data_IF_130202636603
#
_entry.id   IF_130202636603
#
_cell.length_a   1.000
_cell.length_b   1.000
_cell.length_c   1.000
_cell.angle_alpha   90.00
_cell.angle_beta   90.00
_cell.angle_gamma   90.00
#
_symmetry.space_group_name_H-M   'P 1'
#
loop_
_entity.id
_entity.type
_entity.pdbx_description
1 polymer ?
#
# COMPACT_ATOMS: atom_id res chain seq x y z
N UNK A 1 23.92 22.68 4.46
CA UNK A 1 23.33 22.61 3.08
C UNK A 1 22.92 21.23 2.97
N UNK A 2 22.45 20.34 3.95
CA UNK A 2 22.79 19.24 3.93
C UNK A 2 21.25 18.30 2.99
N UNK A 3 21.42 17.81 1.80
CA UNK A 3 20.70 17.31 1.28
C UNK A 3 19.52 16.37 1.81
N UNK A 4 18.10 16.45 2.59
CA UNK A 4 16.94 15.20 2.97
C UNK A 4 17.17 14.46 1.53
N UNK A 5 17.93 12.80 2.02
CA UNK A 5 17.45 12.12 1.13
C UNK A 5 16.14 11.87 0.68
N UNK A 6 15.66 11.87 1.84
CA UNK A 6 13.62 11.51 1.71
C UNK A 6 12.95 12.28 0.83
N UNK A 7 13.17 13.25 0.02
CA UNK A 7 12.63 13.63 -0.76
C UNK A 7 12.08 13.05 -2.37
N UNK A 8 13.02 12.16 -2.63
CA UNK A 8 13.69 11.99 -4.37
C UNK A 8 12.50 10.27 -3.75
N UNK A 9 11.94 9.56 -5.05
CA UNK A 9 11.67 8.29 -5.20
C UNK A 9 13.17 7.39 -5.40
N UNK A 10 12.95 6.32 -5.02
CA UNK A 10 13.84 5.21 -4.50
C UNK A 10 13.70 3.86 -5.64
N UNK A 11 12.20 3.81 -5.46
CA UNK A 11 12.07 2.82 -6.57
C UNK A 11 10.87 3.39 -7.80
N UNK A 12 10.60 2.24 -8.57
CA UNK A 12 9.74 2.52 -9.51
C UNK A 12 9.46 1.15 -9.88
N UNK A 13 8.14 1.37 -10.04
CA UNK A 13 7.24 -0.33 -10.56
C UNK A 13 6.10 0.88 -11.97
N UNK A 14 6.19 -0.14 -13.21
CA UNK A 14 5.49 0.72 -14.13
C UNK A 14 5.06 2.13 -14.16
N UNK A 15 6.07 2.96 -14.24
CA UNK A 15 6.17 4.19 -14.44
C UNK A 15 5.66 4.90 -12.81
N UNK A 16 5.37 4.17 -11.85
CA UNK A 16 4.46 4.54 -10.29
C UNK A 16 5.67 4.91 -9.61
N UNK A 17 6.69 5.89 -8.88
CA UNK A 17 7.76 6.30 -8.50
C UNK A 17 7.56 6.18 -7.00
N UNK A 18 8.23 5.34 -6.13
CA UNK A 18 7.75 4.56 -5.11
C UNK A 18 8.69 5.35 -3.66
N UNK A 19 8.55 5.15 -2.37
CA UNK A 19 10.26 5.23 -2.11
C UNK A 19 9.06 4.11 -0.23
N UNK A 20 9.88 4.35 0.56
CA UNK A 20 10.02 4.08 2.07
C UNK A 20 9.29 5.11 2.81
N UNK A 21 8.09 4.87 3.30
CA UNK A 21 6.90 5.96 3.87
C UNK A 21 7.46 5.88 5.55
N UNK A 22 5.83 6.78 6.17
CA UNK A 22 6.23 6.83 7.72
C UNK A 22 4.99 5.81 8.01
N UNK A 23 5.49 5.03 9.05
CA UNK A 23 5.16 3.87 9.91
C UNK A 23 3.63 4.79 9.96
N UNK A 24 3.25 5.72 10.58
CA UNK A 24 2.11 6.59 11.00
C UNK A 24 2.20 8.16 10.52
N UNK A 25 0.54 8.12 9.89
CA UNK A 25 -0.92 7.49 10.36
C UNK A 25 -0.74 5.99 10.13
N UNK A 26 -1.55 5.36 10.79
CA UNK A 26 -2.22 4.23 9.54
C UNK A 26 -3.21 4.79 8.85
N UNK A 27 -3.29 3.82 7.55
CA UNK A 27 -4.18 4.35 6.25
C UNK A 27 -2.98 5.24 5.15
N UNK A 28 -4.24 5.59 4.44
CA UNK A 28 -3.98 6.53 2.91
C UNK A 28 -3.45 8.28 3.99
N UNK A 29 -2.68 8.72 3.38
CA UNK A 29 -1.90 10.17 3.73
C UNK A 29 -1.92 11.11 2.99
N UNK A 30 -2.34 12.06 2.54
CA UNK A 30 -1.77 13.08 1.30
C UNK A 30 -0.50 13.40 2.64
N UNK A 31 0.49 13.40 1.50
CA UNK A 31 2.06 13.93 1.93
C UNK A 31 2.56 14.98 0.13
N UNK A 32 3.28 15.64 1.13
CA UNK A 32 3.54 17.23 0.03
C UNK A 32 4.19 16.41 -1.25
N UNK A 33 4.53 15.25 -1.21
CA UNK A 33 4.56 14.98 -3.02
C UNK A 33 3.94 13.51 -3.37
N UNK A 34 2.78 13.48 -3.11
CA UNK A 34 2.65 12.27 -3.03
C UNK A 34 1.76 11.26 -1.94
N UNK A 35 1.34 10.14 -1.93
CA UNK A 35 0.44 9.70 -0.91
C UNK A 35 1.05 8.58 -0.41
N UNK A 36 1.37 8.67 1.15
CA UNK A 36 1.57 7.82 2.37
C UNK A 36 0.86 6.21 2.77
N UNK A 37 1.12 5.28 1.93
CA UNK A 37 0.41 4.25 2.22
C UNK A 37 0.57 3.43 3.56
N UNK A 38 0.22 3.26 4.99
CA UNK A 38 0.64 2.55 6.09
C UNK A 38 -0.20 1.75 6.33
N UNK A 39 0.36 0.31 6.75
CA UNK A 39 -0.95 -1.07 7.26
C UNK A 39 -0.38 -1.58 7.86
N UNK A 40 -0.94 -2.42 9.06
CA UNK A 40 -0.23 -3.53 10.01
C UNK A 40 -0.95 -5.04 9.81
N UNK A 41 0.04 -5.79 9.34
CA UNK A 41 -0.60 -7.14 9.43
C UNK A 41 0.69 -7.92 10.27
N UNK A 42 0.35 -8.65 11.22
CA UNK A 42 1.08 -9.58 12.12
C UNK A 42 1.54 -10.89 11.78
N UNK A 43 1.25 -11.39 10.72
CA UNK A 43 1.53 -12.41 10.40
C UNK A 43 1.69 -12.61 8.78
N UNK A 44 1.48 -11.66 7.42
CA UNK A 44 1.70 -11.40 6.25
C UNK A 44 3.25 -11.85 6.23
N UNK A 45 3.08 -12.81 4.94
CA UNK A 45 4.89 -12.52 4.35
C UNK A 45 4.80 -11.49 3.43
N UNK A 46 3.96 -11.24 2.49
CA UNK A 46 4.28 -9.68 1.67
C UNK A 46 3.01 -9.48 2.10
N UNK A 47 2.72 -8.52 1.46
CA UNK A 47 1.71 -7.06 1.18
C UNK A 47 2.04 -6.33 -0.21
N UNK A 48 1.46 -6.14 -1.05
CA UNK A 48 1.04 -5.43 -1.88
C UNK A 48 0.03 -4.88 -1.63
N UNK A 49 0.74 -3.22 -2.56
CA UNK A 49 -0.35 -2.26 -2.80
C UNK A 49 -1.38 -2.32 -3.92
N UNK A 50 -2.73 -2.42 -4.56
CA UNK A 50 -3.15 -2.69 -5.43
C UNK A 50 -3.85 -0.85 -5.61
N UNK A 51 -3.63 -0.14 -7.17
CA UNK A 51 -4.04 1.01 -7.39
C UNK A 51 -4.64 0.82 -8.57
N UNK A 52 -6.02 1.43 -8.67
CA UNK A 52 -6.97 1.88 -9.56
C UNK A 52 -7.09 2.99 -10.15
N UNK A 53 -7.74 3.07 -11.40
CA UNK A 53 -8.42 4.27 -11.37
C UNK A 53 -9.97 4.09 -10.92
N UNK A 54 -10.44 5.18 -10.56
CA UNK A 54 -11.83 4.74 -10.07
C UNK A 54 -12.77 4.83 -10.95
N UNK A 55 -13.60 3.85 -10.44
CA UNK A 55 -14.55 2.77 -11.23
C UNK A 55 -14.13 1.83 -12.50
N UNK A 56 -12.52 1.83 -12.46
CA UNK A 56 -12.27 0.32 -13.46
C UNK A 56 -12.27 -0.97 -12.65
N UNK A 57 -12.28 -1.30 -13.70
CA UNK A 57 -12.25 -2.98 -12.59
C UNK A 57 -10.80 -3.04 -12.66
N UNK A 58 -10.09 -3.55 -13.46
CA UNK A 58 -8.73 -3.73 -13.83
C UNK A 58 -7.64 -2.85 -12.99
N UNK A 59 -6.68 -3.28 -11.94
CA UNK A 59 -5.48 -2.49 -11.50
C UNK A 59 -4.53 -1.45 -12.69
N UNK A 60 -4.50 -0.53 -12.14
CA UNK A 60 -3.36 0.09 -13.02
C UNK A 60 -2.19 -0.06 -12.78
N UNK A 61 -2.43 -0.90 -11.53
CA UNK A 61 -0.39 -1.16 -10.50
C UNK A 61 -0.42 -1.86 -9.52
N UNK A 62 0.28 -3.40 -9.34
CA UNK A 62 0.35 -3.78 -8.25
C UNK A 62 1.89 -3.41 -7.67
N UNK A 63 2.11 -2.68 -6.53
CA UNK A 63 3.47 -2.28 -5.89
C UNK A 63 3.29 -3.34 -4.93
N UNK A 64 4.15 -4.58 -4.79
CA UNK A 64 4.88 -5.16 -3.90
C UNK A 64 5.79 -4.21 -2.61
N UNK A 65 5.42 -4.27 -1.61
CA UNK A 65 6.56 -3.36 -0.73
C UNK A 65 7.34 -4.10 -0.24
N UNK A 66 8.68 -3.63 -0.71
CA UNK A 66 9.70 -4.08 -0.42
C UNK A 66 10.01 -4.43 0.71
N UNK A 67 11.22 -5.53 1.19
CA UNK A 67 11.12 -5.94 2.63
C UNK A 67 12.16 -5.10 3.74
N UNK A 68 13.31 -3.99 2.73
CA UNK A 68 13.10 -2.97 3.76
C UNK A 68 11.87 -1.80 4.45
N UNK A 69 11.10 -2.08 3.28
CA UNK A 69 9.70 -0.73 4.02
C UNK A 69 8.87 -1.10 4.84
N UNK A 70 9.06 -2.28 5.73
CA UNK A 70 8.56 -3.27 6.69
C UNK A 70 9.67 -2.86 7.87
N UNK A 71 8.72 -2.56 9.19
CA UNK A 71 9.38 -2.50 10.13
C UNK A 71 8.07 -3.19 11.22
N UNK A 72 8.85 -4.07 11.73
CA UNK A 72 7.81 -4.90 12.69
C UNK A 72 7.12 -5.35 11.78
N UNK A 73 5.20 -5.29 12.05
CA UNK A 73 4.51 -5.61 11.29
C UNK A 73 3.53 -4.72 10.24
N UNK A 74 4.42 -3.58 10.07
CA UNK A 74 3.89 -2.63 9.38
C UNK A 74 4.62 -1.91 8.20
N UNK A 75 3.98 -2.45 7.05
CA UNK A 75 4.42 -1.84 5.96
C UNK A 75 4.01 -0.34 5.24
N UNK A 76 4.84 0.17 4.98
CA UNK A 76 5.14 1.58 4.73
C UNK A 76 5.75 2.22 3.20
N UNK A 77 4.63 2.83 2.52
CA UNK A 77 5.40 3.18 1.22
C UNK A 77 4.69 4.52 1.18
N UNK A 78 5.15 6.07 0.28
CA UNK A 78 5.37 6.98 -0.26
C UNK A 78 5.26 6.71 -1.73
N UNK A 79 4.01 6.46 -2.28
CA UNK A 79 3.85 6.47 -3.83
C UNK A 79 3.61 8.25 -4.72
N UNK A 80 4.53 8.21 -5.25
CA UNK A 80 4.54 10.05 -5.77
C UNK A 80 3.42 9.99 -6.61
N UNK A 81 3.31 11.37 -7.49
CA UNK A 81 2.72 11.29 -8.26
C UNK A 81 1.48 11.44 -8.46
N UNK A 82 0.79 10.72 -7.35
CA UNK A 82 -0.31 9.96 -7.60
C UNK A 82 -1.66 11.09 -7.06
N UNK A 83 -2.66 11.23 -8.84
CA UNK A 83 -4.03 11.88 -8.02
C UNK A 83 -4.87 11.25 -7.20
N UNK A 84 -4.92 11.65 -6.49
CA UNK A 84 -5.67 11.30 -4.78
C UNK A 84 -7.21 11.40 -5.24
N UNK A 85 -7.39 12.18 -6.20
CA UNK A 85 -8.94 12.13 -6.08
C UNK A 85 -9.43 11.37 -7.58
N UNK A 86 -8.69 10.72 -8.21
CA UNK A 86 -9.16 9.86 -9.27
C UNK A 86 -8.81 8.17 -8.65
N UNK A 87 -7.87 8.41 -7.76
CA UNK A 87 -7.43 6.35 -7.62
C UNK A 87 -8.28 5.94 -6.44
N UNK A 88 -8.70 4.84 -6.40
CA UNK A 88 -9.02 3.87 -5.48
C UNK A 88 -7.83 2.68 -5.20
N UNK A 89 -7.91 2.24 -4.01
CA UNK A 89 -6.56 1.67 -3.70
C UNK A 89 -7.17 -0.07 -2.40
N UNK A 90 -6.59 -0.87 -2.78
CA UNK A 90 -6.74 -2.03 -1.80
C UNK A 90 -5.19 -2.81 -1.54
N UNK A 91 -5.31 -4.02 -0.72
CA UNK A 91 -3.56 -4.48 -0.44
C UNK A 91 -4.32 -6.23 -0.74
N UNK A 92 -3.32 -6.90 -1.14
CA UNK A 92 -3.32 -8.44 -1.24
C UNK A 92 -2.30 -8.14 -0.47
N UNK A 93 -2.30 -9.47 0.34
CA UNK A 93 -1.65 -10.43 1.88
C UNK A 93 -1.20 -11.50 1.09
N UNK A 94 -0.04 -12.11 0.98
CA UNK A 94 0.60 -13.42 1.27
C UNK A 94 0.81 -14.39 3.08
N UNK A 95 0.75 -15.21 2.81
CA UNK A 95 0.51 -15.59 4.68
C UNK A 95 0.55 -16.76 4.50
N UNK A 96 0.31 -17.59 5.87
CA UNK A 96 -0.16 -18.96 6.14
C UNK A 96 -1.59 -18.85 5.86
N UNK A 97 -2.15 -19.68 5.00
CA UNK A 97 -3.68 -20.63 4.92
C UNK A 97 -3.17 -21.99 5.68
N UNK A 98 -4.00 -21.83 7.56
CA UNK A 98 -4.33 -22.31 8.44
C UNK A 98 -5.68 -21.89 8.76
N UNK A 99 -7.13 -22.38 8.24
CA UNK A 99 -7.94 -22.08 9.15
C UNK A 99 -8.46 -22.65 10.35
N UNK A 100 -7.83 -23.92 10.59
CA UNK A 100 -7.69 -24.14 12.36
C UNK A 100 -6.95 -23.94 12.95
N UNK A 101 -6.19 -22.52 12.67
CA UNK A 101 -5.71 -21.94 13.73
C UNK A 101 -5.86 -20.12 13.49
N UNK A 102 -6.71 -20.09 12.45
CA UNK A 102 -7.29 -18.83 12.01
C UNK A 102 -6.63 -18.23 11.06
N UNK A 103 -5.72 -18.46 10.74
CA UNK A 103 -4.75 -17.99 9.68
C UNK A 103 -5.57 -18.24 8.46
N UNK A 104 -5.87 -16.62 7.84
CA UNK A 104 -6.62 -16.60 6.51
C UNK A 104 -6.09 -16.30 5.05
N UNK A 105 -4.62 -16.44 4.99
CA UNK A 105 -4.32 -15.18 3.93
C UNK A 105 -4.57 -15.58 2.43
N UNK A 106 -5.07 -15.20 1.67
CA UNK A 106 -5.13 -15.63 0.59
C UNK A 106 -5.11 -14.30 -0.31
N UNK A 107 -3.82 -14.36 -0.91
CA UNK A 107 -3.48 -13.37 -1.99
C UNK A 107 -4.11 -13.28 -3.04
N UNK A 108 -5.14 -14.09 -3.34
CA UNK A 108 -5.76 -13.65 -4.82
C UNK A 108 -6.73 -12.84 -4.17
N UNK A 109 -6.72 -12.58 -2.93
CA UNK A 109 -8.08 -11.67 -2.78
C UNK A 109 -7.36 -10.34 -2.51
N UNK A 110 -8.50 -9.29 -2.88
CA UNK A 110 -7.98 -8.08 -2.78
C UNK A 110 -8.64 -7.57 -1.67
N UNK A 111 -8.56 -6.66 -0.18
CA UNK A 111 -8.80 -6.35 1.18
C UNK A 111 -8.64 -4.99 0.92
N UNK A 112 -10.04 -4.61 1.68
CA UNK A 112 -9.77 -2.97 1.71
C UNK A 112 -8.98 -2.36 3.35
N UNK A 113 -8.94 -1.24 3.00
CA UNK A 113 -7.31 -0.71 4.36
C UNK A 113 -8.42 -0.49 5.30
N UNK A 114 -8.04 -1.08 6.42
CA UNK A 114 -8.95 -0.98 8.03
C UNK A 114 -8.72 0.59 8.45
N UNK A 115 -7.75 1.19 7.94
CA UNK A 115 -7.72 2.86 8.32
C UNK A 115 -8.67 3.15 7.29
N UNK A 116 -9.35 3.12 5.97
CA UNK A 116 -9.41 3.63 5.18
C UNK A 116 -10.75 4.95 6.02
N UNK A 117 -10.52 5.93 5.62
CA UNK A 117 -11.57 7.12 6.03
C UNK A 117 -12.17 7.26 5.04
N UNK A 118 -12.71 6.25 3.66
CA UNK A 118 -14.03 7.04 2.91
C UNK A 118 -13.66 5.43 2.12
N UNK A 119 -14.41 4.85 1.93
CA UNK A 119 -14.92 3.53 1.19
C UNK A 119 -15.62 3.61 -0.22
N UNK A 120 -14.80 3.53 -1.41
CA UNK A 120 -15.50 3.48 -2.42
C UNK A 120 -16.35 2.13 -2.57
N UNK A 121 -17.48 2.11 -2.61
CA UNK A 121 -18.40 1.12 -3.27
C UNK A 121 -18.43 0.76 -4.87
N UNK A 122 -18.41 -0.12 -5.12
CA UNK A 122 -18.76 -0.91 -6.63
C UNK A 122 -20.36 -1.34 -6.37
N UNK A 123 -20.83 -1.03 -7.29
CA UNK A 123 -21.95 -1.60 -7.84
C UNK A 123 -21.83 -2.86 -8.16
#
# INVERSE_FOLDING_TARGET
MEGRIDYYPTHECRGFRFRKGHVLPFGATVVGSGVNFSIYSSAAEACTLVLFRKHEPEPMVEIEFPRSFHIGGVYSMIVFDLDYEDIEYGYRFSGPWDPGRGLRFDYSKIVSDPYGRVIGGRD
#
